data_IF_584448715520
#
_entry.id   IF_584448715520
#
_cell.length_a   1.000
_cell.length_b   1.000
_cell.length_c   1.000
_cell.angle_alpha   90.00
_cell.angle_beta   90.00
_cell.angle_gamma   90.00
#
_symmetry.space_group_name_H-M   'P 1'
#
loop_
_entity.id
_entity.type
_entity.pdbx_description
1 polymer ?
#
# COMPACT_ATOMS: atom_id res chain seq x y z
N UNK A 1 9.77 -19.06 -49.17
CA UNK A 1 9.55 -17.79 -49.19
C UNK A 1 9.01 -17.70 -48.06
N UNK A 2 9.48 -17.10 -47.03
CA UNK A 2 8.79 -16.52 -45.67
C UNK A 2 7.77 -15.98 -46.41
N UNK A 3 6.69 -16.36 -46.00
CA UNK A 3 4.90 -15.66 -46.20
C UNK A 3 5.13 -14.66 -45.24
N UNK A 4 4.65 -13.33 -45.10
CA UNK A 4 4.28 -12.17 -44.60
C UNK A 4 2.65 -12.74 -43.80
N UNK A 5 2.42 -12.84 -42.92
CA UNK A 5 1.40 -12.58 -42.17
C UNK A 5 0.23 -11.92 -42.29
N UNK A 6 0.45 -10.56 -42.29
CA UNK A 6 0.49 -9.02 -42.94
C UNK A 6 1.00 -8.14 -43.26
N UNK A 7 0.79 -7.00 -44.16
CA UNK A 7 1.14 -5.76 -44.57
C UNK A 7 0.60 -4.92 -43.87
N UNK A 8 -0.70 -5.09 -43.41
CA UNK A 8 -1.31 -3.82 -43.11
C UNK A 8 -2.18 -4.22 -42.13
N UNK A 9 -3.13 -3.76 -41.39
CA UNK A 9 -4.23 -3.96 -40.12
C UNK A 9 -5.36 -5.07 -41.06
N UNK A 10 -5.14 -4.50 -42.10
CA UNK A 10 -6.50 -5.29 -42.57
C UNK A 10 -6.53 -6.36 -42.86
N UNK A 11 -5.02 -7.03 -43.01
CA UNK A 11 -5.09 -8.03 -43.44
C UNK A 11 -4.83 -9.54 -42.77
N UNK A 12 -5.19 -8.93 -41.08
CA UNK A 12 -5.10 -9.53 -39.64
C UNK A 12 -7.11 -10.17 -39.76
N UNK A 13 -7.48 -10.38 -40.44
CA UNK A 13 -9.18 -10.46 -40.89
C UNK A 13 -10.02 -10.46 -39.19
N UNK A 14 -9.39 -9.73 -38.06
CA UNK A 14 -10.05 -9.49 -36.71
C UNK A 14 -9.73 -8.13 -36.70
N UNK A 15 -10.97 -6.90 -35.84
CA UNK A 15 -10.82 -5.59 -35.56
C UNK A 15 -9.60 -5.72 -34.39
N UNK A 16 -9.77 -6.71 -33.69
CA UNK A 16 -8.90 -6.58 -32.49
C UNK A 16 -7.59 -7.22 -32.60
N UNK A 17 -7.13 -6.99 -33.82
CA UNK A 17 -5.57 -7.07 -34.13
C UNK A 17 -5.04 -6.39 -34.79
N UNK A 18 -3.66 -5.90 -34.89
CA UNK A 18 -3.24 -5.11 -35.92
C UNK A 18 -1.88 -5.77 -36.20
N UNK A 19 -1.15 -5.24 -37.53
CA UNK A 19 -0.41 -5.50 -38.40
C UNK A 19 1.23 -4.81 -37.91
N UNK A 20 1.78 -5.80 -36.93
CA UNK A 20 3.19 -5.77 -36.71
C UNK A 20 4.27 -6.64 -36.69
N UNK A 21 5.73 -6.31 -37.30
CA UNK A 21 6.38 -6.39 -37.88
C UNK A 21 6.28 -7.63 -38.69
N UNK A 22 5.08 -7.69 -39.68
CA UNK A 22 4.45 -8.40 -40.59
C UNK A 22 3.76 -9.72 -39.75
N UNK A 23 3.45 -9.68 -38.45
CA UNK A 23 2.49 -10.08 -37.63
C UNK A 23 1.19 -10.06 -37.11
N UNK A 24 0.08 -11.09 -37.29
CA UNK A 24 -1.23 -9.91 -36.74
C UNK A 24 -1.01 -10.55 -34.82
N UNK A 25 -0.62 -9.14 -34.25
CA UNK A 25 -0.95 -9.00 -33.07
C UNK A 25 -1.91 -8.56 -32.08
N UNK A 26 -2.84 -8.79 -31.10
CA UNK A 26 -3.46 -8.07 -30.31
C UNK A 26 -3.49 -6.71 -30.27
N UNK A 27 -4.75 -5.51 -30.57
CA UNK A 27 -3.93 -4.40 -30.41
C UNK A 27 -4.09 -4.24 -29.23
N UNK A 28 -3.41 -3.32 -29.12
CA UNK A 28 -3.11 -2.57 -27.51
C UNK A 28 -3.99 -1.70 -27.08
N UNK A 29 -5.06 -1.79 -26.28
CA UNK A 29 -6.26 -1.24 -25.56
C UNK A 29 -5.28 -0.19 -24.56
N UNK A 30 -4.23 -0.11 -24.50
CA UNK A 30 -3.72 1.03 -23.50
C UNK A 30 -2.56 1.04 -23.96
N UNK A 31 -1.74 1.98 -23.79
CA UNK A 31 -0.03 2.21 -23.72
C UNK A 31 0.26 2.86 -22.35
N UNK A 32 -0.69 3.33 -21.65
CA UNK A 32 -0.19 3.97 -20.22
C UNK A 32 -1.66 4.27 -19.40
N UNK A 33 -1.76 4.32 -18.11
CA UNK A 33 -2.46 4.49 -16.97
C UNK A 33 -3.45 5.36 -17.57
N UNK A 34 -3.37 6.44 -17.99
CA UNK A 34 -3.85 7.73 -18.38
C UNK A 34 -4.90 7.00 -19.69
N UNK A 35 -4.60 6.27 -20.45
CA UNK A 35 -5.80 5.36 -21.46
C UNK A 35 -6.55 4.62 -20.66
N UNK A 36 -6.66 4.19 -19.74
CA UNK A 36 -7.66 3.65 -18.65
C UNK A 36 -8.66 4.43 -18.22
N UNK A 37 -9.70 3.91 -18.20
CA UNK A 37 -10.75 4.55 -17.22
C UNK A 37 -10.39 4.63 -15.52
N UNK A 38 -10.90 5.46 -14.96
CA UNK A 38 -10.79 5.90 -13.54
C UNK A 38 -10.80 4.34 -12.41
N UNK A 39 -9.82 4.49 -11.79
CA UNK A 39 -9.76 2.77 -11.29
C UNK A 39 -9.01 2.19 -11.73
N UNK A 40 -8.51 1.96 -12.75
CA UNK A 40 -7.73 0.96 -13.96
C UNK A 40 -6.17 1.67 -14.01
N UNK A 41 -5.83 0.39 -14.34
CA UNK A 41 -4.39 0.59 -14.90
C UNK A 41 -4.01 -0.11 -16.30
N UNK A 42 -2.93 0.04 -16.78
CA UNK A 42 -2.58 -0.46 -17.84
C UNK A 42 -1.87 -1.61 -18.08
N UNK A 43 -2.29 -2.86 -17.77
CA UNK A 43 -1.38 -4.19 -17.58
C UNK A 43 -1.54 -4.75 -18.87
N UNK A 44 0.05 -5.40 -19.43
CA UNK A 44 -0.17 -6.35 -21.23
C UNK A 44 -0.96 -5.93 -21.43
N UNK A 45 -1.18 -4.62 -22.58
CA UNK A 45 -2.17 -3.96 -23.17
C UNK A 45 -3.19 -3.68 -23.00
N UNK A 46 -4.23 -4.60 -21.94
CA UNK A 46 -5.21 -4.13 -21.64
C UNK A 46 -5.53 -3.10 -20.41
N UNK A 47 -6.79 -2.69 -19.36
CA UNK A 47 -7.20 -2.14 -18.64
C UNK A 47 -7.67 -2.94 -17.45
N UNK A 48 -7.01 -3.10 -16.58
CA UNK A 48 -7.01 -4.11 -15.81
C UNK A 48 -8.03 -3.14 -14.27
N UNK A 49 -8.44 -3.44 -13.44
CA UNK A 49 -8.68 -2.89 -12.03
C UNK A 49 -7.41 -2.46 -11.41
N UNK A 50 -6.92 -1.27 -10.58
CA UNK A 50 -5.97 -1.50 -9.58
C UNK A 50 -6.56 -2.22 -8.78
N UNK A 51 -5.10 -2.29 -8.49
CA UNK A 51 -5.50 -3.28 -6.82
C UNK A 51 -5.48 -2.63 -5.50
N UNK A 52 -6.60 -3.36 -4.77
CA UNK A 52 -7.22 -2.77 -3.72
C UNK A 52 -6.22 -2.13 -2.89
N UNK A 53 -5.96 -0.75 -2.22
CA UNK A 53 -4.95 -0.21 -1.77
C UNK A 53 -5.23 -0.53 -0.41
N UNK A 54 -4.66 -1.55 -0.12
CA UNK A 54 -4.85 -1.91 1.14
C UNK A 54 -3.39 -1.56 2.32
N UNK A 55 -3.37 -1.00 3.29
CA UNK A 55 -2.94 -0.40 3.96
C UNK A 55 -1.67 -1.24 5.17
N UNK A 56 -1.19 -1.23 5.17
CA UNK A 56 -0.43 -2.71 5.64
C UNK A 56 0.17 -2.23 6.93
N UNK A 57 0.00 -2.45 8.09
CA UNK A 57 0.50 -2.64 9.54
C UNK A 57 2.22 -2.76 9.30
N UNK A 58 2.97 -2.01 10.47
CA UNK A 58 4.22 -1.92 10.19
C UNK A 58 4.23 -2.11 11.86
N UNK A 59 5.53 -2.75 12.47
CA UNK A 59 6.06 -3.24 13.63
C UNK A 59 7.37 -2.39 14.38
N UNK A 60 7.59 -3.00 15.50
CA UNK A 60 8.80 -2.24 16.44
C UNK A 60 9.39 -3.15 16.80
N UNK A 61 10.93 -2.80 17.14
CA UNK A 61 11.49 -3.29 17.98
C UNK A 61 11.21 -2.97 19.56
N UNK A 62 11.60 -4.22 20.55
CA UNK A 62 11.18 -4.04 21.86
C UNK A 62 11.53 -2.81 22.68
N UNK A 63 10.44 -2.19 23.09
CA UNK A 63 10.83 -0.74 23.97
C UNK A 63 11.14 0.28 22.83
N UNK A 64 11.28 0.38 21.03
CA UNK A 64 11.31 0.92 20.61
C UNK A 64 10.38 1.39 19.69
N UNK A 65 10.27 2.76 19.57
CA UNK A 65 9.36 3.59 18.49
C UNK A 65 10.45 4.26 16.88
N UNK A 66 11.28 3.65 16.84
CA UNK A 66 12.32 3.91 15.57
C UNK A 66 11.40 2.89 14.37
N UNK A 67 11.15 4.10 13.21
CA UNK A 67 11.03 2.94 12.25
C UNK A 67 12.37 2.05 11.46
N UNK A 68 12.05 0.97 11.16
CA UNK A 68 13.14 -0.01 10.65
C UNK A 68 13.23 0.07 9.61
N UNK A 69 14.20 -0.18 8.35
CA UNK A 69 14.05 0.05 7.28
C UNK A 69 12.72 -0.73 6.66
N UNK A 70 12.50 -2.02 6.78
CA UNK A 70 11.23 -2.64 6.04
C UNK A 70 10.08 -2.03 6.47
N UNK A 71 9.66 -1.40 7.76
CA UNK A 71 8.76 -0.38 7.85
C UNK A 71 8.45 0.73 7.34
N UNK A 72 9.74 1.14 6.94
CA UNK A 72 9.55 2.28 5.98
C UNK A 72 9.57 2.10 4.36
N UNK A 73 9.62 0.61 4.20
CA UNK A 73 9.10 0.36 2.62
C UNK A 73 7.81 -0.10 2.56
N UNK A 74 7.09 -0.27 3.57
CA UNK A 74 5.61 -0.59 4.08
C UNK A 74 5.05 0.55 4.01
N UNK A 75 5.37 1.49 4.73
CA UNK A 75 4.90 2.97 4.54
C UNK A 75 4.90 4.04 3.61
N UNK A 76 5.80 3.80 2.60
CA UNK A 76 5.94 4.15 1.16
C UNK A 76 4.56 3.41 0.03
N UNK A 77 4.71 2.40 0.81
CA UNK A 77 3.46 2.04 -0.21
C UNK A 77 2.30 2.49 0.14
N UNK A 78 2.05 2.48 1.52
CA UNK A 78 1.00 3.07 2.50
C UNK A 78 0.77 4.60 1.29
N UNK A 79 1.44 5.16 1.51
CA UNK A 79 1.95 6.57 1.20
C UNK A 79 1.30 6.56 -0.54
N UNK A 80 1.82 5.78 -1.40
CA UNK A 80 1.59 5.88 -2.42
C UNK A 80 -0.41 5.83 -2.60
N UNK A 81 -0.58 4.44 -1.78
CA UNK A 81 -1.87 4.38 -1.18
C UNK A 81 -3.17 5.10 -1.19
N UNK A 82 -2.63 6.49 -0.42
CA UNK A 82 -2.71 7.51 0.21
C UNK A 82 -3.15 8.85 -0.62
N UNK A 83 -2.16 8.50 -1.57
CA UNK A 83 -1.82 9.77 -2.49
C UNK A 83 -3.01 9.38 -3.37
N UNK A 84 -3.63 8.20 -3.85
CA UNK A 84 -4.58 7.61 -5.14
C UNK A 84 -5.85 8.29 -4.80
N UNK A 85 -6.13 8.09 -2.71
CA UNK A 85 -7.35 8.12 -2.32
C UNK A 85 -7.28 10.18 -1.65
N UNK A 86 -6.87 10.94 -1.66
CA UNK A 86 -6.89 12.48 -1.49
C UNK A 86 -8.36 12.40 -0.29
N UNK A 87 -9.38 11.96 -0.50
CA UNK A 87 -10.19 11.85 0.77
C UNK A 87 -10.21 10.98 1.53
N UNK A 88 -9.53 10.15 1.71
CA UNK A 88 -9.43 8.89 2.78
C UNK A 88 -8.66 9.31 3.97
N UNK A 89 -9.40 9.47 4.92
CA UNK A 89 -9.12 9.51 6.39
C UNK A 89 -8.64 8.05 6.71
N UNK A 90 -7.54 8.26 7.50
CA UNK A 90 -7.11 7.61 8.40
C UNK A 90 -6.82 7.72 9.76
N UNK A 91 -6.95 6.68 10.67
CA UNK A 91 -6.32 6.91 11.96
C UNK A 91 -5.15 5.89 12.18
N UNK A 92 -4.08 6.13 12.59
CA UNK A 92 -2.76 5.35 13.35
C UNK A 92 -2.82 5.04 14.47
N UNK A 93 -2.92 3.39 14.82
CA UNK A 93 -3.36 3.03 16.19
C UNK A 93 -2.18 2.77 16.53
N UNK A 94 -1.66 2.95 17.91
CA UNK A 94 -0.24 2.67 18.10
C UNK A 94 -0.55 1.56 19.11
N UNK A 95 0.31 0.69 19.44
CA UNK A 95 0.25 -0.70 20.14
C UNK A 95 1.26 -0.96 20.73
N UNK A 96 1.48 -2.00 22.25
CA UNK A 96 2.76 -2.07 22.75
C UNK A 96 2.10 -3.70 22.79
N UNK A 97 3.50 -4.70 23.15
CA UNK A 97 3.29 -5.67 24.23
C UNK A 97 2.64 -5.53 25.61
N UNK A 98 2.79 -6.48 25.98
CA UNK A 98 1.83 -6.89 27.83
C UNK A 98 2.85 -5.99 28.69
N UNK A 99 4.38 -5.98 28.24
CA UNK A 99 5.35 -5.69 29.71
C UNK A 99 5.63 -4.19 29.38
N UNK A 100 5.79 -3.99 30.92
CA UNK A 100 5.73 -3.24 31.20
C UNK A 100 4.20 -2.02 32.12
N UNK A 101 4.19 -0.79 32.83
CA UNK A 101 3.02 0.02 32.89
C UNK A 101 1.96 0.30 31.87
N UNK A 102 0.59 0.32 32.38
CA UNK A 102 -0.43 0.54 31.42
C UNK A 102 -0.16 2.22 30.85
N UNK A 103 0.47 2.95 31.71
CA UNK A 103 0.68 4.20 31.42
C UNK A 103 1.89 4.26 30.41
N UNK A 104 2.99 3.65 30.52
CA UNK A 104 4.29 3.78 29.57
C UNK A 104 3.75 3.12 28.58
N UNK A 105 2.95 2.32 28.32
CA UNK A 105 2.77 1.78 27.52
C UNK A 105 1.59 2.41 25.96
N UNK A 106 1.00 3.15 26.72
CA UNK A 106 -0.17 4.41 26.15
C UNK A 106 1.02 5.58 25.41
N UNK A 107 1.60 5.62 26.32
CA UNK A 107 2.69 6.98 25.75
C UNK A 107 3.74 6.21 24.94
N UNK A 108 3.76 4.92 24.98
CA UNK A 108 4.47 4.55 23.72
C UNK A 108 4.29 4.11 22.51
N UNK A 109 2.85 3.76 22.85
CA UNK A 109 2.28 3.46 21.60
C UNK A 109 2.08 4.78 20.43
N UNK A 110 1.71 5.98 21.54
CA UNK A 110 1.71 7.17 21.00
C UNK A 110 2.64 7.71 19.97
N UNK A 111 4.09 7.63 20.73
CA UNK A 111 5.11 7.69 20.21
C UNK A 111 5.54 6.76 18.49
N UNK A 112 4.93 5.70 18.95
CA UNK A 112 5.18 4.97 17.63
C UNK A 112 4.18 5.80 16.29
N UNK A 113 2.93 5.48 17.00
CA UNK A 113 1.67 5.79 15.90
C UNK A 113 2.31 7.31 14.89
N UNK A 114 3.15 8.34 16.54
CA UNK A 114 3.25 10.05 15.65
C UNK A 114 4.66 9.38 14.83
N UNK A 115 5.46 8.16 15.04
CA UNK A 115 6.74 8.21 14.10
C UNK A 115 6.20 7.86 12.88
N UNK A 116 5.03 6.88 12.10
CA UNK A 116 4.57 6.56 11.17
C UNK A 116 3.92 7.85 10.33
N UNK A 117 3.40 9.10 11.74
CA UNK A 117 2.52 9.74 11.10
C UNK A 117 3.86 10.62 10.58
N UNK A 118 5.14 11.27 11.05
CA UNK A 118 6.14 12.32 10.54
C UNK A 118 6.31 11.59 9.48
N UNK A 119 6.47 10.37 9.20
CA UNK A 119 6.73 9.50 8.00
C UNK A 119 5.97 10.14 7.06
N UNK A 120 5.03 9.95 6.98
CA UNK A 120 3.76 9.73 5.31
C UNK A 120 3.84 10.90 5.64
N UNK A 121 3.34 12.77 6.57
CA UNK A 121 3.85 13.51 6.38
C UNK A 121 5.23 14.36 5.72
N UNK A 122 6.00 13.48 5.93
CA UNK A 122 7.28 14.21 5.09
C UNK A 122 7.63 13.21 3.24
N UNK A 123 6.96 12.16 3.19
CA UNK A 123 5.89 11.95 1.85
C UNK A 123 5.29 12.44 1.62
N UNK A 124 4.69 13.55 1.92
CA UNK A 124 3.66 14.96 1.38
C UNK A 124 2.04 14.43 1.75
N UNK A 125 2.07 13.04 2.30
CA UNK A 125 0.80 13.10 3.15
C UNK A 125 0.11 14.21 3.80
N UNK A 126 -1.32 14.80 3.32
CA UNK A 126 -1.58 16.18 4.29
C UNK A 126 -2.63 15.39 5.90
N UNK A 127 -1.53 16.30 6.44
CA UNK A 127 -2.01 15.82 8.13
C UNK A 127 -3.34 15.96 8.22
N UNK A 128 -4.16 16.64 7.53
CA UNK A 128 -5.82 16.53 7.79
C UNK A 128 -6.00 15.27 7.54
N UNK A 129 -5.51 14.24 6.31
CA UNK A 129 -5.81 13.20 6.01
C UNK A 129 -5.66 11.96 7.70
N UNK A 130 -4.63 12.54 8.25
CA UNK A 130 -3.83 11.89 9.49
C UNK A 130 -4.15 12.23 10.48
N UNK A 131 -4.65 11.12 11.53
CA UNK A 131 -5.23 11.45 12.89
C UNK A 131 -3.91 10.01 14.09
N UNK A 132 -3.80 10.31 15.04
CA UNK A 132 -3.03 9.20 15.64
C UNK A 132 -3.95 9.12 17.57
N UNK A 133 -4.23 7.44 17.56
CA UNK A 133 -4.70 6.97 18.84
C UNK A 133 -3.61 5.95 19.61
N UNK A 134 -3.48 6.10 20.44
CA UNK A 134 -2.48 5.16 21.46
C UNK A 134 -3.47 3.89 22.04
N UNK A 135 -3.03 2.75 21.94
CA UNK A 135 -4.45 1.78 22.85
C UNK A 135 -3.33 1.49 23.91
N UNK A 136 -1.82 1.43 23.81
CA UNK A 136 -0.80 0.66 24.44
C UNK A 136 -0.99 -0.91 24.60
N UNK A 137 -1.37 -1.47 25.52
CA UNK A 137 -1.48 -2.88 25.35
C UNK A 137 -2.59 -3.42 25.46
N UNK A 138 -3.60 -2.63 25.69
CA UNK A 138 -5.18 -2.57 25.89
C UNK A 138 -5.73 -3.54 24.64
N UNK A 139 -5.52 -3.48 23.19
CA UNK A 139 -5.73 -3.85 21.78
C UNK A 139 -4.54 -5.27 21.04
N UNK A 140 -4.25 -6.42 22.11
CA UNK A 140 -3.50 -7.58 21.71
C UNK A 140 -4.41 -7.82 20.36
N UNK A 141 -3.80 -8.35 19.56
CA UNK A 141 -3.86 -9.34 18.59
C UNK A 141 -3.19 -10.97 18.69
N UNK A 142 -2.20 -11.02 19.54
CA UNK A 142 -1.77 -12.37 20.19
C UNK A 142 -1.70 -12.08 21.40
N UNK A 143 -2.02 -12.95 21.79
CA UNK A 143 -2.39 -13.01 23.96
C UNK A 143 -1.16 -14.10 24.46
N UNK A 144 -0.44 -14.84 23.95
CA UNK A 144 0.44 -15.18 24.24
C UNK A 144 1.90 -14.97 25.05
N UNK A 145 2.43 -15.13 26.27
CA UNK A 145 3.74 -14.48 26.54
C UNK A 145 4.77 -15.17 25.93
N UNK A 146 4.75 -15.25 24.46
CA UNK A 146 6.21 -15.23 23.84
C UNK A 146 6.80 -14.34 22.70
N UNK A 147 8.11 -14.15 22.71
CA UNK A 147 8.57 -13.04 21.98
C UNK A 147 7.65 -13.21 20.39
N UNK A 148 7.40 -13.85 19.89
CA UNK A 148 6.74 -13.92 18.52
C UNK A 148 5.41 -13.32 18.61
N UNK A 149 4.73 -13.72 20.20
CA UNK A 149 3.24 -13.26 20.23
C UNK A 149 3.75 -11.60 20.48
N UNK A 150 4.60 -11.20 20.96
CA UNK A 150 5.13 -9.78 21.74
C UNK A 150 5.29 -9.02 20.43
N UNK A 151 6.09 -9.40 19.48
CA UNK A 151 6.40 -8.72 18.30
C UNK A 151 5.11 -8.49 17.11
N UNK A 152 4.25 -9.43 17.33
CA UNK A 152 3.11 -9.12 16.50
C UNK A 152 2.42 -7.75 17.57
N UNK A 153 2.30 -7.71 18.40
CA UNK A 153 1.73 -6.93 19.45
C UNK A 153 2.06 -5.49 19.34
N UNK A 154 3.70 -5.24 18.99
CA UNK A 154 4.58 -4.27 19.16
C UNK A 154 4.14 -3.55 17.40
N UNK A 155 2.94 -3.17 17.09
CA UNK A 155 2.67 -2.44 15.88
C UNK A 155 2.08 -1.28 16.04
N UNK A 156 2.08 -0.55 14.66
CA UNK A 156 1.12 0.57 14.40
C UNK A 156 0.40 0.30 12.75
N UNK A 157 -1.09 0.32 13.38
CA UNK A 157 -2.19 -0.13 12.19
C UNK A 157 -3.17 1.04 11.96
N UNK A 158 -3.22 1.30 10.37
CA UNK A 158 -4.10 2.37 9.72
C UNK A 158 -5.33 1.84 9.37
N UNK A 159 -5.97 2.54 10.34
CA UNK A 159 -7.42 2.28 10.39
C UNK A 159 -8.46 3.78 9.53
N UNK A 160 -8.79 3.26 8.27
CA UNK A 160 -9.88 4.11 7.70
C UNK A 160 -11.23 4.55 8.50
N UNK A 161 -11.40 5.85 8.39
CA UNK A 161 -12.48 6.31 9.04
C UNK A 161 -13.42 7.24 7.90
#
# INVERSE_FOLDING_TARGET
KCQWECETDADCNNPDLECKDHRCVPRCKCQSDADCPEGMMCQDCECVPKPACELQTIHFDFDRYNLRPEDREILDRNAECLRERPGMNITIEGHCDERGTEEYNIALGEKRARSALRYLKNLGISGSQLKTISYGEGRPVCNQSTEDCWADNRRAEFVER
#
